data_IF_794974067318
#
_entry.id   IF_794974067318
#
_cell.length_a   1.000
_cell.length_b   1.000
_cell.length_c   1.000
_cell.angle_alpha   90.00
_cell.angle_beta   90.00
_cell.angle_gamma   90.00
#
_symmetry.space_group_name_H-M   'P 1'
#
loop_
_entity.id
_entity.type
_entity.pdbx_description
1 polymer ?
#
# COMPACT_ATOMS: atom_id res chain seq x y z
N UNK A 1 -74.55 -17.79 -5.05
CA UNK A 1 -74.34 -18.81 -6.07
C UNK A 1 -73.39 -19.15 -6.66
N UNK A 2 -72.09 -19.62 -5.93
CA UNK A 2 -71.70 -21.01 -6.05
C UNK A 2 -71.31 -21.30 -7.41
N UNK A 3 -70.30 -21.76 -7.89
CA UNK A 3 -69.43 -22.64 -7.59
C UNK A 3 -67.99 -22.87 -8.24
N UNK A 4 -67.18 -22.92 -7.27
CA UNK A 4 -66.09 -23.74 -7.87
C UNK A 4 -65.94 -24.46 -8.81
N UNK A 5 -64.64 -25.42 -9.55
CA UNK A 5 -62.93 -25.75 -8.53
C UNK A 5 -62.36 -26.14 -9.67
N UNK A 6 -61.07 -26.39 -9.33
CA UNK A 6 -60.14 -27.96 -10.41
C UNK A 6 -59.14 -27.18 -10.95
N UNK A 7 -57.86 -26.94 -10.40
CA UNK A 7 -56.28 -27.64 -10.94
C UNK A 7 -56.40 -29.10 -10.35
N UNK A 8 -55.67 -29.65 -11.49
CA UNK A 8 -54.65 -31.09 -10.85
C UNK A 8 -53.86 -31.34 -12.06
N UNK A 9 -52.50 -31.29 -12.23
CA UNK A 9 -51.46 -31.90 -12.21
C UNK A 9 -51.32 -33.11 -13.17
N UNK A 10 -50.25 -32.98 -14.27
CA UNK A 10 -49.29 -33.92 -15.02
C UNK A 10 -48.30 -33.17 -14.96
N UNK A 11 -46.87 -33.14 -14.05
CA UNK A 11 -45.87 -34.59 -13.82
C UNK A 11 -45.58 -34.80 -15.21
N UNK A 12 -44.44 -34.87 -15.40
CA UNK A 12 -43.08 -34.83 -15.78
C UNK A 12 -41.83 -34.41 -15.40
N UNK A 13 -41.11 -35.25 -14.57
CA UNK A 13 -40.06 -34.64 -13.63
C UNK A 13 -38.81 -34.99 -14.73
N UNK A 14 -37.71 -34.65 -14.01
CA UNK A 14 -36.01 -34.80 -14.85
C UNK A 14 -35.57 -35.38 -16.36
N UNK A 15 -34.76 -34.57 -16.24
CA UNK A 15 -33.52 -35.12 -16.17
C UNK A 15 -32.19 -33.82 -16.53
N UNK A 16 -31.71 -33.54 -15.72
CA UNK A 16 -30.43 -32.72 -15.55
C UNK A 16 -29.41 -32.48 -16.25
N UNK A 17 -29.12 -31.09 -17.33
CA UNK A 17 -28.18 -30.41 -17.21
C UNK A 17 -27.71 -29.25 -17.02
N UNK A 18 -28.14 -29.09 -15.58
CA UNK A 18 -27.22 -27.66 -15.36
C UNK A 18 -26.13 -27.35 -15.05
N UNK A 19 -25.19 -27.28 -16.14
CA UNK A 19 -23.91 -27.36 -15.57
C UNK A 19 -23.86 -25.50 -15.33
N UNK A 20 -23.15 -25.33 -13.93
CA UNK A 20 -22.61 -24.31 -14.04
C UNK A 20 -21.57 -23.75 -14.76
N UNK A 21 -21.76 -23.17 -15.47
CA UNK A 21 -20.60 -22.12 -16.28
C UNK A 21 -19.91 -21.52 -15.44
N UNK A 22 -19.28 -22.18 -14.67
CA UNK A 22 -18.47 -21.47 -13.23
C UNK A 22 -17.07 -20.62 -13.84
N UNK A 23 -17.48 -19.48 -14.19
CA UNK A 23 -16.15 -18.57 -14.50
C UNK A 23 -15.16 -19.05 -13.95
N UNK A 24 -14.07 -19.58 -14.12
CA UNK A 24 -12.96 -20.00 -14.02
C UNK A 24 -12.21 -18.32 -13.63
N UNK A 25 -12.12 -17.63 -12.66
CA UNK A 25 -11.39 -17.08 -11.85
C UNK A 25 -10.15 -17.38 -12.06
N UNK A 26 -8.47 -16.77 -12.13
CA UNK A 26 -7.60 -17.42 -12.28
C UNK A 26 -7.73 -17.21 -10.37
N UNK A 27 -7.22 -18.63 -10.03
CA UNK A 27 -6.99 -19.21 -8.84
C UNK A 27 -6.33 -18.09 -8.02
N UNK A 28 -6.55 -17.12 -7.32
CA UNK A 28 -6.28 -17.23 -6.08
C UNK A 28 -5.10 -16.46 -5.78
N UNK A 29 -4.14 -15.13 -5.93
CA UNK A 29 -2.73 -15.23 -5.44
C UNK A 29 -3.46 -14.53 -3.90
N UNK A 30 -3.19 -15.95 -3.23
CA UNK A 30 -2.87 -15.84 -1.73
C UNK A 30 -1.38 -15.76 -1.71
N UNK A 31 -0.99 -15.06 -0.47
CA UNK A 31 0.63 -14.78 -0.26
C UNK A 31 0.59 -16.12 0.52
N UNK A 32 1.58 -16.75 -0.51
CA UNK A 32 2.20 -17.90 0.40
C UNK A 32 2.48 -17.74 1.83
N UNK A 33 2.27 -17.94 2.80
CA UNK A 33 2.28 -17.75 4.40
C UNK A 33 4.01 -18.30 4.24
N UNK A 34 4.68 -17.11 4.26
CA UNK A 34 5.82 -16.80 4.80
C UNK A 34 5.84 -16.51 6.14
N UNK A 35 5.47 -17.43 6.78
CA UNK A 35 4.93 -17.01 7.87
C UNK A 35 6.73 -17.52 9.30
N UNK A 36 7.52 -16.90 8.59
CA UNK A 36 9.15 -16.81 9.67
C UNK A 36 8.51 -15.92 10.01
N UNK A 37 8.49 -15.56 11.40
CA UNK A 37 8.23 -14.67 12.24
C UNK A 37 9.91 -14.55 12.57
N UNK A 38 10.55 -13.73 11.63
CA UNK A 38 12.02 -13.78 12.37
C UNK A 38 11.42 -12.36 13.64
N UNK A 39 11.32 -13.04 14.51
CA UNK A 39 11.72 -11.92 15.89
C UNK A 39 12.77 -11.81 16.44
N UNK A 40 13.15 -10.48 15.67
CA UNK A 40 14.41 -10.02 16.22
C UNK A 40 15.39 -9.46 14.53
N UNK A 41 14.93 -9.94 13.59
CA UNK A 41 15.43 -9.55 12.58
C UNK A 41 14.82 -7.89 12.37
N UNK A 42 15.78 -6.42 12.54
CA UNK A 42 15.91 -5.15 12.07
C UNK A 42 16.85 -5.17 11.00
N UNK A 43 16.08 -4.99 9.51
CA UNK A 43 17.11 -4.58 8.57
C UNK A 43 18.06 -3.36 9.16
N UNK A 44 18.95 -3.38 8.36
CA UNK A 44 19.48 -2.13 8.50
C UNK A 44 19.16 -0.53 7.77
N UNK A 45 18.42 -1.22 6.48
CA UNK A 45 18.14 -0.01 5.88
C UNK A 45 16.77 -0.77 5.34
N UNK A 46 15.15 -0.16 5.06
CA UNK A 46 14.06 -0.33 4.11
C UNK A 46 14.15 -0.13 2.73
N UNK A 47 13.60 -0.83 1.59
CA UNK A 47 13.70 0.05 0.51
C UNK A 47 12.23 1.09 0.50
N UNK A 48 13.08 2.16 -0.40
CA UNK A 48 11.58 3.31 -0.84
C UNK A 48 11.64 2.69 -1.66
N UNK A 49 12.33 3.17 -2.80
CA UNK A 49 12.34 3.71 -4.25
C UNK A 49 14.13 2.92 -4.58
N UNK A 50 14.01 1.52 -4.96
CA UNK A 50 15.07 0.75 -5.17
C UNK A 50 14.97 0.13 -6.87
N UNK A 51 15.38 0.46 -7.70
CA UNK A 51 15.66 0.12 -9.06
C UNK A 51 17.06 -0.36 -9.83
N UNK A 52 17.78 0.96 -9.72
CA UNK A 52 18.63 0.88 -10.36
C UNK A 52 19.48 1.99 -9.57
N UNK A 53 21.26 1.95 -9.95
CA UNK A 53 22.38 2.92 -9.29
C UNK A 53 21.46 4.46 -8.97
N UNK A 54 20.53 4.59 -9.96
CA UNK A 54 20.42 5.96 -10.07
C UNK A 54 19.46 6.53 -9.44
N UNK A 55 18.27 5.86 -9.26
CA UNK A 55 16.96 5.55 -8.40
C UNK A 55 16.85 4.74 -7.18
N UNK A 56 17.59 4.48 -6.24
CA UNK A 56 18.08 4.08 -5.24
C UNK A 56 17.90 4.77 -4.08
N UNK A 57 16.83 4.78 -3.09
CA UNK A 57 16.41 5.77 -2.32
C UNK A 57 15.66 5.17 -1.07
N UNK A 58 16.25 4.74 0.35
CA UNK A 58 16.43 3.87 1.28
C UNK A 58 16.11 4.46 2.67
N UNK A 59 15.21 3.61 3.68
CA UNK A 59 14.91 4.12 4.72
C UNK A 59 16.06 4.02 5.29
N UNK A 60 16.60 4.51 6.59
CA UNK A 60 17.54 4.05 7.61
C UNK A 60 17.19 3.42 8.78
N UNK A 61 17.27 2.36 9.23
CA UNK A 61 16.83 1.83 10.07
C UNK A 61 16.54 1.47 11.27
N UNK A 62 17.91 2.72 11.72
CA UNK A 62 17.41 3.71 13.12
C UNK A 62 16.14 4.74 13.02
N UNK A 63 15.31 4.65 11.90
CA UNK A 63 14.52 6.05 11.40
C UNK A 63 12.56 5.28 11.30
N UNK A 64 13.17 3.94 11.68
CA UNK A 64 11.75 2.81 11.19
C UNK A 64 10.86 3.08 12.05
N UNK A 65 11.10 3.06 13.35
CA UNK A 65 10.24 3.56 14.42
C UNK A 65 9.41 4.86 14.36
N UNK A 66 9.76 5.82 13.79
CA UNK A 66 8.82 7.18 13.39
C UNK A 66 9.07 7.55 11.92
N UNK A 67 8.28 6.79 10.90
CA UNK A 67 8.64 7.13 9.15
C UNK A 67 7.73 9.26 9.15
N UNK A 68 6.94 9.42 10.00
CA UNK A 68 6.84 10.62 9.82
C UNK A 68 7.98 11.86 9.40
N UNK A 69 9.13 11.71 10.73
CA UNK A 69 10.02 12.66 11.04
C UNK A 69 11.70 11.72 10.02
N UNK A 70 10.92 10.49 9.26
CA UNK A 70 12.01 10.07 8.96
C UNK A 70 12.32 10.71 6.96
N UNK A 71 14.31 10.34 7.04
CA UNK A 71 14.20 11.30 5.94
C UNK A 71 15.07 9.62 5.02
N UNK A 72 14.23 9.63 3.26
CA UNK A 72 15.15 8.91 2.83
C UNK A 72 16.52 8.98 2.63
N UNK A 73 17.52 7.97 2.03
CA UNK A 73 19.21 8.29 2.04
C UNK A 73 19.15 7.47 0.82
N UNK A 74 20.08 8.09 0.00
CA UNK A 74 20.95 7.66 -1.37
C UNK A 74 21.98 6.68 -1.14
N UNK A 75 21.67 5.41 -1.55
CA UNK A 75 22.73 4.07 -0.86
C UNK A 75 24.57 4.53 -0.92
N UNK A 76 24.89 5.42 -1.59
CA UNK A 76 25.88 5.38 -1.61
C UNK A 76 26.71 6.39 -0.80
N UNK A 77 26.19 7.46 -0.27
CA UNK A 77 26.89 8.90 0.19
C UNK A 77 25.96 8.78 1.78
N UNK A 78 24.75 8.09 1.79
CA UNK A 78 24.13 8.14 3.15
C UNK A 78 23.60 10.35 2.88
N UNK A 79 23.35 9.76 1.61
CA UNK A 79 23.19 11.87 1.61
C UNK A 79 21.20 11.71 1.52
N UNK A 80 21.11 12.52 2.56
CA UNK A 80 19.60 12.53 2.56
C UNK A 80 19.08 13.11 1.49
N UNK A 81 17.98 12.80 0.95
CA UNK A 81 16.81 13.19 0.41
C UNK A 81 15.42 13.79 0.84
N UNK A 82 15.78 14.65 0.02
CA UNK A 82 14.29 15.54 0.73
C UNK A 82 13.21 15.61 -0.40
N UNK A 83 12.30 14.46 0.53
CA UNK A 83 11.13 13.49 -0.53
C UNK A 83 10.07 13.52 1.17
N UNK A 84 9.34 14.72 0.39
CA UNK A 84 8.36 14.51 1.91
C UNK A 84 6.99 14.42 1.08
N UNK A 85 5.78 13.74 2.04
CA UNK A 85 4.63 13.21 1.82
C UNK A 85 3.65 14.17 3.00
N UNK A 86 2.80 14.71 2.51
CA UNK A 86 1.87 14.87 3.32
C UNK A 86 0.25 14.98 3.26
N UNK A 87 -0.82 15.08 4.12
CA UNK A 87 -2.20 14.60 4.10
C UNK A 87 -2.57 15.49 4.48
N UNK A 88 -3.31 16.36 3.82
CA UNK A 88 -4.68 16.71 4.95
C UNK A 88 -6.12 16.30 4.60
N UNK A 89 -6.14 16.60 6.36
CA UNK A 89 -7.61 15.57 6.54
C UNK A 89 -8.53 16.62 6.98
N UNK A 90 -9.53 16.89 6.73
CA UNK A 90 -10.71 17.57 6.95
C UNK A 90 -10.15 19.57 7.19
N UNK A 91 -9.08 19.41 6.49
CA UNK A 91 -8.57 20.90 7.02
C UNK A 91 -7.26 20.49 7.58
N UNK A 92 -6.90 19.47 8.14
CA UNK A 92 -5.84 19.64 9.18
C UNK A 92 -4.66 18.83 8.36
N UNK A 93 -3.60 19.68 8.48
CA UNK A 93 -2.34 18.84 7.42
C UNK A 93 -1.30 17.99 8.30
N UNK A 94 -1.21 16.34 8.19
CA UNK A 94 -0.39 15.79 8.48
C UNK A 94 0.87 15.47 8.16
N UNK A 95 1.94 15.15 8.61
CA UNK A 95 2.81 14.74 8.13
C UNK A 95 2.98 13.03 8.02
N UNK A 96 2.92 12.36 6.74
CA UNK A 96 3.37 11.11 7.00
C UNK A 96 4.66 10.56 6.63
N UNK A 97 5.59 11.16 5.97
CA UNK A 97 6.98 11.14 5.77
C UNK A 97 8.28 12.51 5.84
N UNK A 98 9.40 12.49 5.68
CA UNK A 98 9.92 13.13 5.20
C UNK A 98 10.08 14.34 5.75
N UNK A 99 9.52 14.87 6.95
CA UNK A 99 9.93 16.12 7.93
C UNK A 99 10.52 16.00 8.93
N UNK A 100 11.82 16.08 9.30
CA UNK A 100 12.86 15.73 9.86
C UNK A 100 12.17 16.97 11.19
N UNK A 101 12.34 18.15 10.36
CA UNK A 101 12.27 19.18 11.76
C UNK A 101 11.34 19.91 12.00
N UNK A 102 10.16 18.93 11.23
CA UNK A 102 8.39 19.39 11.20
C UNK A 102 8.16 20.62 10.14
N UNK A 103 7.09 20.42 9.35
CA UNK A 103 6.62 21.84 8.57
C UNK A 103 5.58 22.48 9.53
N UNK A 104 5.87 24.14 9.43
CA UNK A 104 4.81 24.96 10.25
C UNK A 104 3.44 24.34 9.64
N UNK A 105 2.30 24.58 11.19
CA UNK A 105 1.56 24.38 10.81
C UNK A 105 0.78 22.97 10.40
N UNK A 106 1.82 21.57 10.48
CA UNK A 106 1.45 20.75 10.46
C UNK A 106 1.53 19.91 11.94
N UNK A 107 0.85 18.80 11.90
CA UNK A 107 0.70 17.77 12.44
C UNK A 107 1.49 16.80 12.49
N UNK A 108 2.68 15.87 13.07
CA UNK A 108 2.57 14.21 12.99
C UNK A 108 1.89 13.73 12.90
N UNK A 109 1.79 12.56 12.00
CA UNK A 109 0.72 11.39 12.06
C UNK A 109 0.84 10.81 13.02
N UNK A 110 0.77 9.73 13.54
CA UNK A 110 0.67 8.84 14.55
C UNK A 110 1.09 7.39 13.79
N UNK A 111 2.37 6.90 13.65
CA UNK A 111 2.74 5.70 13.06
C UNK A 111 2.33 4.43 13.86
N UNK A 112 1.62 3.29 13.21
CA UNK A 112 0.92 1.92 13.77
C UNK A 112 1.89 0.99 13.81
N UNK A 113 2.23 0.88 12.41
CA UNK A 113 2.97 -0.47 12.21
C UNK A 113 4.02 0.19 10.45
N UNK A 114 5.06 -0.76 10.60
CA UNK A 114 5.87 -0.62 9.62
C UNK A 114 6.15 -2.25 9.39
N UNK A 115 6.15 -2.71 7.76
CA UNK A 115 6.45 -3.92 7.12
C UNK A 115 7.20 -3.66 5.91
N UNK A 116 7.89 -4.61 5.54
CA UNK A 116 8.99 -4.56 4.57
C UNK A 116 8.76 -5.84 3.81
N UNK A 117 9.14 -5.96 2.55
CA UNK A 117 9.52 -7.30 1.99
C UNK A 117 10.82 -6.98 1.07
N UNK A 118 11.22 -7.47 -0.27
CA UNK A 118 12.15 -7.31 -1.09
C UNK A 118 11.60 -6.06 -2.03
N UNK A 119 10.62 -5.69 -1.74
CA UNK A 119 9.95 -5.19 -3.25
C UNK A 119 9.23 -4.17 -2.49
N UNK A 120 8.47 -4.28 -1.15
CA UNK A 120 7.69 -3.11 -0.50
C UNK A 120 8.47 -2.73 0.78
N UNK A 121 7.53 -1.51 0.93
CA UNK A 121 7.82 -0.86 2.43
C UNK A 121 6.78 -0.49 2.62
N UNK A 122 5.52 -0.60 3.84
CA UNK A 122 4.27 -0.60 4.20
C UNK A 122 4.35 0.09 5.30
N UNK A 123 4.06 1.11 5.83
CA UNK A 123 3.55 1.61 6.77
C UNK A 123 2.33 2.13 7.36
N UNK A 124 1.46 2.09 8.38
CA UNK A 124 0.17 2.30 9.03
C UNK A 124 0.19 3.53 9.50
N UNK A 125 -0.14 4.42 9.20
CA UNK A 125 -0.14 5.68 10.22
C UNK A 125 -1.39 6.32 9.97
N UNK A 126 -2.08 7.29 11.47
CA UNK A 126 -3.24 7.72 11.81
C UNK A 126 -3.12 9.22 11.94
N UNK A 127 -3.78 9.85 10.71
CA UNK A 127 -3.88 10.85 10.32
C UNK A 127 -5.27 11.57 10.77
N UNK A 128 -5.57 12.22 12.25
CA UNK A 128 -7.01 12.80 12.85
C UNK A 128 -7.80 11.28 12.54
N UNK A 129 -8.83 11.51 12.06
CA UNK A 129 -9.73 10.55 11.82
C UNK A 129 -9.52 9.87 10.46
N UNK A 130 -8.44 9.92 9.86
CA UNK A 130 -8.26 8.96 9.03
C UNK A 130 -7.17 7.97 9.14
N UNK A 131 -7.38 7.09 8.91
CA UNK A 131 -6.20 5.82 8.65
C UNK A 131 -5.75 5.69 7.47
N UNK A 132 -4.23 5.73 7.32
CA UNK A 132 -3.64 5.89 6.00
C UNK A 132 -2.47 5.21 5.96
N UNK A 133 -2.41 4.10 4.78
CA UNK A 133 -1.30 3.05 4.16
C UNK A 133 -0.90 3.98 3.35
N UNK A 134 0.79 3.93 3.12
CA UNK A 134 1.67 4.56 2.37
C UNK A 134 2.38 3.34 1.72
N UNK A 135 2.30 2.75 0.83
CA UNK A 135 3.01 1.46 0.69
C UNK A 135 4.17 2.03 -0.72
N UNK A 136 5.37 1.93 -0.21
CA UNK A 136 6.68 1.65 -1.01
C UNK A 136 6.95 0.71 -2.17
N UNK A 137 6.58 0.88 -3.51
CA UNK A 137 6.51 -0.08 -4.24
C UNK A 137 7.60 -0.37 -5.46
N UNK A 138 8.25 -1.12 -5.49
CA UNK A 138 9.89 -0.94 -6.33
C UNK A 138 9.31 -2.32 -7.00
N UNK A 139 8.99 -2.07 -8.40
CA UNK A 139 8.21 -3.10 -9.24
C UNK A 139 9.46 -4.04 -10.18
N UNK A 140 9.34 -5.24 -9.93
CA UNK A 140 10.71 -5.45 -10.54
C UNK A 140 9.29 -7.09 -11.78
N UNK A 141 9.81 -6.63 -13.23
CA UNK A 141 9.01 -7.35 -13.96
C UNK A 141 9.98 -8.36 -15.12
N UNK A 142 10.50 -9.61 -14.41
CA UNK A 142 11.57 -10.56 -15.01
C UNK A 142 11.46 -10.95 -16.32
N UNK A 143 10.15 -10.44 -16.86
CA UNK A 143 10.04 -11.02 -18.16
C UNK A 143 9.56 -10.15 -19.60
N UNK A 144 9.35 -8.67 -18.60
CA UNK A 144 9.02 -7.08 -19.52
C UNK A 144 9.97 -6.42 -19.68
N UNK A 145 11.29 -6.38 -20.40
CA UNK A 145 12.42 -5.57 -20.86
C UNK A 145 12.17 -4.13 -20.87
N UNK A 146 10.87 -3.64 -21.12
CA UNK A 146 10.71 -2.24 -21.70
C UNK A 146 10.40 -1.89 -19.98
N UNK A 147 9.76 -2.45 -19.40
CA UNK A 147 8.95 -1.97 -18.00
C UNK A 147 10.45 -2.17 -17.12
N UNK A 148 12.04 -3.36 -17.31
CA UNK A 148 12.80 -2.84 -16.52
C UNK A 148 13.85 -1.64 -16.68
N UNK A 149 13.72 -1.15 -18.05
CA UNK A 149 14.96 -0.38 -18.72
C UNK A 149 14.06 1.31 -18.20
N UNK A 150 13.03 1.16 -17.84
CA UNK A 150 12.48 2.42 -16.84
C UNK A 150 12.75 2.97 -15.33
N UNK A 151 13.91 3.61 -14.48
CA UNK A 151 13.70 4.20 -13.62
C UNK A 151 12.84 4.67 -12.78
N UNK A 152 11.67 3.77 -12.57
CA UNK A 152 10.52 4.50 -11.91
C UNK A 152 10.38 2.97 -10.61
N UNK A 153 9.75 3.67 -9.52
CA UNK A 153 8.76 3.58 -8.68
C UNK A 153 7.74 3.71 -8.23
N UNK A 154 6.81 3.21 -7.14
CA UNK A 154 5.18 3.60 -7.15
C UNK A 154 5.39 4.11 -5.63
N UNK A 155 4.80 4.88 -4.94
CA UNK A 155 4.09 5.28 -3.97
C UNK A 155 2.44 5.25 -4.01
N UNK A 156 1.68 4.15 -3.36
CA UNK A 156 0.89 4.34 -3.05
C UNK A 156 0.01 4.41 -1.69
N UNK A 157 -1.14 5.42 -1.83
CA UNK A 157 -1.40 5.78 -0.05
C UNK A 157 -3.37 5.39 -0.45
N UNK A 158 -3.56 4.71 0.60
CA UNK A 158 -4.57 4.04 0.52
C UNK A 158 -5.35 4.81 1.41
N UNK A 159 -6.71 5.16 1.57
CA UNK A 159 -7.31 6.13 3.21
C UNK A 159 -8.83 6.05 3.25
N UNK A 160 -8.73 5.68 4.77
CA UNK A 160 -10.14 5.41 5.00
C UNK A 160 -10.26 6.03 6.21
N UNK A 161 -11.71 6.22 6.64
CA UNK A 161 -12.39 6.67 7.77
C UNK A 161 -12.78 8.57 7.31
N UNK A 162 -12.13 9.01 6.02
CA UNK A 162 -12.49 10.71 6.17
C UNK A 162 -12.62 10.44 4.69
N UNK A 163 -13.74 11.46 3.94
CA UNK A 163 -14.01 11.92 2.51
C UNK A 163 -13.60 12.91 2.09
N UNK A 164 -12.90 13.97 3.07
CA UNK A 164 -11.94 14.90 2.49
C UNK A 164 -10.94 14.98 2.80
N UNK A 165 -9.84 14.50 1.84
CA UNK A 165 -8.47 13.47 2.29
C UNK A 165 -7.61 14.30 0.64
N UNK A 166 -6.91 15.22 1.42
CA UNK A 166 -5.80 15.87 0.08
C UNK A 166 -4.34 14.90 0.30
N UNK A 167 -3.61 14.68 -0.82
CA UNK A 167 -2.29 14.23 -0.52
C UNK A 167 -1.31 15.19 -1.28
N UNK A 168 0.21 15.54 -0.62
CA UNK A 168 1.07 16.38 -1.22
C UNK A 168 2.41 15.39 -1.30
N UNK A 169 3.26 15.11 -2.08
CA UNK A 169 4.11 14.43 -2.29
C UNK A 169 5.41 14.98 -3.03
N UNK A 170 5.86 15.95 -2.29
CA UNK A 170 7.27 16.42 -2.93
C UNK A 170 8.70 15.99 -3.09
N UNK A 171 9.12 16.18 -4.25
CA UNK A 171 10.99 15.99 -4.07
C UNK A 171 11.87 17.00 -4.16
N UNK A 172 12.45 17.59 -3.21
CA UNK A 172 13.27 18.71 -3.29
C UNK A 172 15.07 18.57 -2.99
N UNK A 173 15.60 19.21 -3.42
CA UNK A 173 17.01 19.70 -2.55
C UNK A 173 17.06 19.70 -0.90
N UNK A 174 17.74 19.04 -0.58
CA UNK A 174 17.78 18.79 0.80
C UNK A 174 18.45 20.22 1.37
#
# INVERSE_FOLDING_TARGET
MASDSGTILRLCLYFACCLPFASALPENIRPYPLDVTVSGFQAPSLPLAVRNPYLSAWLPGSQVSNLPTAQAEFWTSKTTLGWTILAQVDGKTFTLFGAPDGITNTTTATQKSIGYTATHTIAELDAGAASIVVDFFSPVSPNNHLRQSFPFSYVTISVAGSSDVQILSAIDDS
#
